data_IF_295531298241
#
_entry.id   IF_295531298241
#
_cell.length_a   1.000
_cell.length_b   1.000
_cell.length_c   1.000
_cell.angle_alpha   90.00
_cell.angle_beta   90.00
_cell.angle_gamma   90.00
#
_symmetry.space_group_name_H-M   'P 1'
#
loop_
_entity.id
_entity.type
_entity.pdbx_description
1 polymer ?
#
# COMPACT_ATOMS: atom_id res chain seq x y z
N UNK A 1 -14.58 20.04 -24.26
CA UNK A 1 -15.22 19.25 -23.52
C UNK A 1 -14.41 19.33 -22.06
N UNK A 2 -14.44 19.47 -21.08
CA UNK A 2 -13.68 19.59 -19.76
C UNK A 2 -12.68 18.30 -19.24
N UNK A 3 -11.92 18.02 -18.73
CA UNK A 3 -11.27 16.99 -18.44
C UNK A 3 -12.14 16.02 -17.26
N UNK A 4 -13.01 17.12 -16.44
CA UNK A 4 -13.93 16.70 -15.70
C UNK A 4 -14.77 15.89 -15.72
N UNK A 5 -15.68 16.35 -17.45
CA UNK A 5 -16.38 15.54 -17.69
C UNK A 5 -16.49 14.37 -18.51
N UNK A 6 -14.76 14.83 -18.80
CA UNK A 6 -14.50 13.08 -19.75
C UNK A 6 -14.46 12.41 -18.53
N UNK A 7 -13.63 12.40 -17.46
CA UNK A 7 -13.54 11.37 -16.30
C UNK A 7 -14.66 10.64 -15.66
N UNK A 8 -16.02 11.56 -15.73
CA UNK A 8 -17.21 11.77 -14.63
C UNK A 8 -18.20 10.37 -15.68
N UNK A 9 -18.28 10.27 -17.18
CA UNK A 9 -18.73 9.55 -17.76
C UNK A 9 -17.44 7.61 -18.82
N UNK A 10 -16.33 8.36 -18.10
CA UNK A 10 -15.46 7.77 -18.75
C UNK A 10 -15.70 6.02 -18.06
N UNK A 11 -14.74 5.01 -18.02
CA UNK A 11 -14.54 3.95 -17.37
C UNK A 11 -13.76 4.08 -15.99
N UNK A 12 -13.61 3.19 -15.11
CA UNK A 12 -12.87 3.33 -13.69
C UNK A 12 -11.77 3.63 -13.82
N UNK A 13 -11.20 2.77 -14.68
CA UNK A 13 -9.88 2.42 -15.04
C UNK A 13 -9.76 2.30 -16.52
N UNK A 14 -8.96 2.35 -17.44
CA UNK A 14 -8.31 2.38 -18.76
C UNK A 14 -7.06 1.51 -18.60
N UNK A 15 -6.83 0.49 -19.61
CA UNK A 15 -5.63 -0.01 -19.71
C UNK A 15 -4.57 -0.59 -18.67
N UNK A 16 -5.46 -1.04 -17.81
CA UNK A 16 -5.14 -2.47 -16.63
C UNK A 16 -3.84 -3.05 -16.57
N UNK A 17 -4.34 -3.92 -17.98
CA UNK A 17 -2.96 -5.08 -18.12
C UNK A 17 -1.94 -4.00 -18.68
N UNK A 18 -1.81 -3.18 -19.32
CA UNK A 18 -0.63 -2.63 -19.84
C UNK A 18 0.25 -1.96 -18.73
N UNK A 19 -0.95 -1.11 -17.64
CA UNK A 19 -0.31 -0.67 -16.39
C UNK A 19 0.41 -1.78 -15.24
N UNK A 20 0.21 -2.86 -15.46
CA UNK A 20 0.50 -3.81 -14.28
C UNK A 20 1.56 -4.65 -15.31
N UNK A 21 1.95 -4.86 -16.39
CA UNK A 21 3.05 -5.05 -16.57
C UNK A 21 4.27 -4.05 -16.71
N UNK A 22 4.02 -3.03 -16.73
CA UNK A 22 4.82 -1.73 -17.50
C UNK A 22 5.45 -1.33 -15.95
N UNK A 23 4.75 -1.45 -14.08
CA UNK A 23 5.17 -0.71 -13.13
C UNK A 23 5.60 -1.79 -12.34
N UNK A 24 4.22 -3.48 -12.55
CA UNK A 24 4.75 -3.96 -11.20
C UNK A 24 5.03 -5.38 -11.43
N UNK A 25 5.52 -5.66 -12.58
CA UNK A 25 6.21 -7.28 -13.23
C UNK A 25 8.09 -6.98 -13.21
N UNK A 26 8.49 -6.06 -12.32
CA UNK A 26 9.46 -6.10 -11.97
C UNK A 26 9.86 -6.69 -10.94
N UNK A 27 10.91 -7.70 -10.88
CA UNK A 27 11.94 -8.73 -9.36
C UNK A 27 11.69 -8.03 -8.37
N UNK A 28 11.01 -9.15 -7.28
CA UNK A 28 11.35 -8.25 -5.84
C UNK A 28 12.31 -8.03 -5.05
N UNK A 29 13.48 -8.39 -6.04
CA UNK A 29 14.79 -8.01 -5.44
C UNK A 29 15.59 -6.88 -5.68
N UNK A 30 14.79 -6.23 -7.22
CA UNK A 30 15.00 -5.14 -7.42
C UNK A 30 14.59 -4.02 -6.37
N UNK A 31 13.39 -3.78 -6.02
CA UNK A 31 12.61 -3.43 -5.04
C UNK A 31 13.19 -2.87 -3.55
N UNK A 32 13.49 -4.47 -2.95
CA UNK A 32 14.58 -4.19 -1.87
C UNK A 32 16.16 -4.05 -2.17
N UNK A 33 16.25 -4.02 -2.79
CA UNK A 33 17.31 -2.86 -3.20
C UNK A 33 17.31 -1.35 -3.98
N UNK A 34 16.41 -0.90 -4.02
CA UNK A 34 15.94 0.34 -4.16
C UNK A 34 14.92 1.20 -3.34
N UNK A 35 13.98 0.32 -2.35
CA UNK A 35 13.54 1.21 -1.78
C UNK A 35 14.00 0.89 0.05
N UNK A 36 13.10 1.88 0.71
CA UNK A 36 13.86 1.81 1.75
C UNK A 36 13.07 0.07 2.82
N UNK A 37 13.44 0.15 4.27
CA UNK A 37 13.46 -0.74 4.89
C UNK A 37 11.61 -1.41 4.93
N UNK A 38 11.08 -0.27 4.82
CA UNK A 38 9.60 -0.81 4.77
C UNK A 38 8.86 -1.17 3.42
N UNK A 39 9.80 -1.49 2.33
CA UNK A 39 9.68 -1.70 1.11
C UNK A 39 8.25 -0.32 0.30
N UNK A 40 7.94 1.18 1.19
CA UNK A 40 7.30 2.12 0.90
C UNK A 40 7.10 2.19 -0.56
N UNK A 41 6.73 1.81 -1.77
CA UNK A 41 6.64 2.41 -3.27
C UNK A 41 5.42 3.16 -3.80
N UNK A 42 5.93 3.83 -2.27
CA UNK A 42 5.25 5.47 -2.99
C UNK A 42 5.65 6.71 -1.65
N UNK A 43 5.63 7.83 -2.18
CA UNK A 43 6.22 9.48 -1.81
C UNK A 43 6.32 9.31 -0.09
N UNK A 44 7.47 9.36 -0.27
CA UNK A 44 7.97 9.58 1.44
C UNK A 44 7.87 10.53 2.30
N UNK A 45 8.19 10.80 4.24
CA UNK A 45 8.26 12.34 3.83
C UNK A 45 9.18 12.66 4.48
N UNK A 46 9.99 13.62 4.27
CA UNK A 46 11.40 14.27 4.57
C UNK A 46 11.06 15.87 4.87
N UNK A 47 11.72 16.01 6.66
CA UNK A 47 11.45 17.09 7.21
C UNK A 47 12.54 17.98 6.63
N UNK A 48 13.71 17.53 6.29
CA UNK A 48 15.09 17.66 6.08
C UNK A 48 15.73 17.23 5.31
N UNK A 49 16.87 17.44 4.88
CA UNK A 49 18.05 16.68 4.57
C UNK A 49 18.57 15.29 5.07
N UNK A 50 18.65 15.47 6.52
CA UNK A 50 18.93 14.55 7.61
C UNK A 50 18.33 12.84 7.98
N UNK A 51 17.02 12.94 7.09
CA UNK A 51 16.28 12.00 7.46
C UNK A 51 16.48 11.23 6.40
N UNK A 52 16.22 10.18 6.54
CA UNK A 52 17.31 9.00 6.18
C UNK A 52 16.12 8.11 5.24
N UNK A 53 15.93 7.18 4.26
CA UNK A 53 14.96 7.00 3.74
C UNK A 53 14.05 6.36 4.51
N UNK A 54 14.43 4.95 5.30
CA UNK A 54 13.44 4.16 5.79
C UNK A 54 12.69 5.56 7.03
N UNK A 55 13.38 6.20 7.47
CA UNK A 55 12.87 7.95 8.62
C UNK A 55 11.56 8.29 7.76
N UNK A 56 11.50 8.61 6.45
CA UNK A 56 10.88 9.10 5.43
C UNK A 56 9.72 8.34 5.51
N UNK A 57 10.01 6.63 5.17
CA UNK A 57 8.84 5.57 5.40
C UNK A 57 8.27 6.09 6.16
N UNK A 58 8.35 6.02 7.92
CA UNK A 58 7.70 5.47 8.93
C UNK A 58 7.03 7.34 8.78
N UNK A 59 7.48 8.28 8.91
CA UNK A 59 7.35 9.67 8.89
C UNK A 59 5.55 9.66 8.00
N UNK A 60 6.12 9.22 6.47
CA UNK A 60 4.76 9.34 5.79
C UNK A 60 3.87 8.66 6.20
N UNK A 61 3.83 6.97 6.81
CA UNK A 61 2.86 6.38 7.27
C UNK A 61 2.35 6.88 8.78
N UNK A 62 2.86 7.55 9.43
CA UNK A 62 2.52 8.57 11.10
C UNK A 62 1.62 9.31 10.48
N UNK A 63 2.11 9.90 9.41
CA UNK A 63 1.15 11.41 8.61
C UNK A 63 0.04 10.52 8.42
N UNK A 64 -0.33 9.14 7.80
CA UNK A 64 -1.70 8.76 7.24
C UNK A 64 -2.56 7.84 8.56
N UNK A 65 -2.38 8.04 9.92
CA UNK A 65 -2.46 7.80 10.70
C UNK A 65 -3.09 8.82 11.70
N UNK A 66 -2.32 9.97 11.54
CA UNK A 66 -3.11 10.74 11.87
C UNK A 66 -4.30 11.51 11.18
N UNK A 67 -4.54 11.65 10.08
CA UNK A 67 -5.37 12.22 8.94
C UNK A 67 -6.59 11.37 9.00
N UNK A 68 -6.06 10.28 8.92
CA UNK A 68 -7.50 9.08 8.70
C UNK A 68 -7.82 9.14 10.38
N UNK A 69 -7.12 9.53 11.22
CA UNK A 69 -7.42 9.03 12.36
C UNK A 69 -7.65 7.57 13.10
N UNK A 70 -6.71 7.18 12.35
CA UNK A 70 -6.76 5.87 13.32
C UNK A 70 -6.36 5.01 14.50
N UNK A 71 -7.42 4.41 14.90
CA UNK A 71 -7.29 4.03 16.20
C UNK A 71 -7.25 1.90 16.32
N UNK A 72 -6.67 1.97 17.68
CA UNK A 72 -6.38 0.61 18.23
C UNK A 72 -8.10 0.21 17.55
N UNK A 73 -8.68 -0.98 17.36
CA UNK A 73 -9.85 -1.71 17.36
C UNK A 73 -10.68 -1.45 15.86
N UNK A 74 -9.76 -0.77 15.24
CA UNK A 74 -10.81 -0.67 14.04
C UNK A 74 -10.66 -1.97 12.83
N UNK A 75 -11.90 -1.70 12.28
CA UNK A 75 -11.82 -2.17 10.60
C UNK A 75 -10.83 -1.42 9.74
N UNK A 76 -9.82 -1.86 8.90
CA UNK A 76 -9.00 -1.20 7.97
C UNK A 76 -8.92 -1.78 6.89
N UNK A 77 -9.23 -0.78 5.46
CA UNK A 77 -8.66 -1.35 4.13
C UNK A 77 -7.68 -0.41 3.37
N UNK A 78 -6.91 -1.30 3.22
CA UNK A 78 -5.43 -0.94 2.73
C UNK A 78 -5.70 -1.19 0.91
N UNK A 79 -6.40 -0.07 0.26
CA UNK A 79 -6.94 -0.80 -1.13
C UNK A 79 -5.25 -0.02 -2.00
N UNK A 80 -4.79 -0.82 -2.97
CA UNK A 80 -3.49 -0.86 -3.43
C UNK A 80 -2.72 -0.86 -2.95
N UNK A 81 -2.48 -1.81 -1.61
CA UNK A 81 -1.55 -2.24 -0.85
C UNK A 81 -0.02 -2.59 -1.08
N UNK A 82 0.58 -2.63 -2.36
CA UNK A 82 1.61 -3.14 -3.02
C UNK A 82 2.29 -3.82 -2.37
N UNK A 83 3.57 -3.91 -1.62
CA UNK A 83 4.51 -4.79 -0.88
C UNK A 83 4.15 -4.81 0.55
N UNK A 84 2.66 -4.27 0.97
CA UNK A 84 2.06 -4.47 2.41
C UNK A 84 2.26 -3.69 3.48
N UNK A 85 3.47 -2.60 2.91
CA UNK A 85 3.88 -1.83 3.73
C UNK A 85 3.15 -1.09 4.85
N UNK A 86 2.30 -0.28 4.69
CA UNK A 86 1.32 -0.17 5.45
C UNK A 86 0.16 -0.44 6.26
N UNK A 87 0.21 -2.25 5.58
CA UNK A 87 -0.58 -3.11 6.27
C UNK A 87 0.24 -3.76 7.56
N UNK A 88 1.39 -3.66 7.64
CA UNK A 88 2.29 -4.38 8.49
C UNK A 88 2.45 -3.69 9.69
N UNK A 89 3.22 -2.19 8.98
CA UNK A 89 3.25 -1.21 9.74
C UNK A 89 1.71 -0.77 10.94
N UNK A 90 0.39 -1.14 10.40
CA UNK A 90 -0.60 -0.87 11.43
C UNK A 90 -1.04 -2.04 11.82
N UNK A 91 -0.81 -3.78 11.46
CA UNK A 91 -0.38 -4.67 12.25
C UNK A 91 0.47 -4.64 13.58
N UNK A 92 1.52 -4.09 13.07
CA UNK A 92 2.79 -3.97 14.59
C UNK A 92 1.77 -3.14 15.21
N UNK A 93 1.59 -2.19 15.13
CA UNK A 93 0.95 -1.01 16.24
C UNK A 93 -0.20 -1.21 16.58
N UNK A 94 -1.28 -1.51 15.84
CA UNK A 94 -2.37 -2.09 16.14
C UNK A 94 -3.11 -3.32 16.46
N UNK A 95 -2.96 -3.88 17.37
CA UNK A 95 -2.84 -5.52 17.20
C UNK A 95 -4.17 -6.25 17.79
N UNK A 96 -5.47 -5.16 17.94
CA UNK A 96 -6.50 -5.12 18.14
C UNK A 96 -7.69 -5.11 16.97
N UNK A 97 -6.88 -3.95 16.13
CA UNK A 97 -7.45 -3.68 14.44
C UNK A 97 -7.16 -5.22 13.58
N UNK A 98 -8.42 -5.08 13.00
CA UNK A 98 -8.49 -5.84 11.77
C UNK A 98 -8.03 -5.34 10.75
N UNK A 99 -6.62 -5.93 9.94
CA UNK A 99 -6.22 -5.13 8.88
C UNK A 99 -6.36 -6.15 7.32
N UNK A 100 -7.36 -5.56 6.15
CA UNK A 100 -7.51 -6.14 5.24
C UNK A 100 -6.56 -5.40 3.93
N UNK A 101 -6.01 -5.76 3.34
CA UNK A 101 -4.90 -5.40 1.86
C UNK A 101 -5.25 -6.28 0.67
N UNK A 102 -6.04 -5.19 -0.46
CA UNK A 102 -5.98 -5.90 -1.47
C UNK A 102 -4.94 -4.97 -1.96
N UNK A 103 -4.52 -5.70 -3.64
CA UNK A 103 -3.64 -5.48 -4.29
C UNK A 103 -3.80 -5.92 -6.05
N UNK A 104 -3.46 -5.32 -6.87
CA UNK A 104 -4.00 -6.02 -8.10
C UNK A 104 -2.79 -7.46 -8.26
N UNK A 105 -3.20 -8.49 -8.52
CA UNK A 105 -2.35 -9.86 -8.88
C UNK A 105 -1.26 -8.98 -9.50
N UNK A 106 0.22 -9.71 -9.02
CA UNK A 106 1.50 -9.42 -10.20
C UNK A 106 1.00 -11.06 -11.03
N UNK A 107 1.14 -11.14 -12.09
CA UNK A 107 1.07 -11.94 -12.98
C UNK A 107 2.47 -12.91 -12.66
N UNK A 108 2.94 -13.79 -12.69
CA UNK A 108 4.44 -14.28 -11.86
C UNK A 108 5.14 -14.46 -10.58
N UNK A 109 4.64 -14.19 -9.91
CA UNK A 109 4.89 -14.29 -8.71
C UNK A 109 4.09 -14.80 -7.62
N UNK A 110 4.26 -16.46 -7.27
CA UNK A 110 3.45 -17.25 -6.30
C UNK A 110 3.03 -16.66 -4.78
N UNK A 111 1.88 -16.36 -4.66
CA UNK A 111 1.71 -15.21 -3.90
C UNK A 111 1.73 -15.61 -2.37
N UNK A 112 2.84 -14.10 -1.90
CA UNK A 112 2.73 -14.13 -0.60
C UNK A 112 1.68 -14.17 0.02
N UNK A 113 1.42 -15.72 0.96
CA UNK A 113 0.52 -15.40 1.78
C UNK A 113 0.65 -14.46 2.77
N UNK A 114 0.49 -12.98 2.73
CA UNK A 114 -0.01 -11.99 3.93
C UNK A 114 -0.69 -13.06 5.12
N UNK A 115 0.08 -12.84 6.06
CA UNK A 115 -0.31 -13.03 8.08
C UNK A 115 -1.77 -12.40 7.96
N UNK A 116 -2.55 -12.76 7.75
CA UNK A 116 -3.92 -13.06 8.26
C UNK A 116 -3.96 -13.24 9.25
N UNK A 117 -4.15 -12.45 10.53
CA UNK A 117 -4.55 -13.17 11.60
C UNK A 117 -5.67 -13.33 11.67
N UNK A 118 -5.92 -14.55 11.46
CA UNK A 118 -7.52 -15.47 11.50
C UNK A 118 -8.16 -14.87 12.06
N UNK A 119 -9.70 -13.91 11.41
CA UNK A 119 -10.66 -13.96 11.86
C UNK A 119 -11.44 -14.30 10.53
N UNK A 120 -12.06 -16.00 10.57
CA UNK A 120 -12.50 -16.36 9.80
C UNK A 120 -14.22 -15.52 9.67
N UNK A 121 -14.35 -15.16 8.34
CA UNK A 121 -15.98 -15.15 8.10
C UNK A 121 -16.32 -15.42 6.56
N UNK A 122 -16.77 -17.20 6.90
CA UNK A 122 -17.80 -17.44 6.25
C UNK A 122 -19.01 -16.56 5.75
N UNK A 123 -19.54 -16.58 4.70
CA UNK A 123 -20.70 -16.46 3.77
C UNK A 123 -21.17 -17.71 3.79
#
# INVERSE_FOLDING_TARGET
MSVIDGLKTGPIAENTIDANEQHYEVPGDYFKAVLGPKLKYSCCWFDDESVSLGEGEIKMMESYLERAKIEDGQMILDLGCGWGSLSLFLAERFPNSAIYSVRTPMTRLNTLKTLQKRRTWRT
#
